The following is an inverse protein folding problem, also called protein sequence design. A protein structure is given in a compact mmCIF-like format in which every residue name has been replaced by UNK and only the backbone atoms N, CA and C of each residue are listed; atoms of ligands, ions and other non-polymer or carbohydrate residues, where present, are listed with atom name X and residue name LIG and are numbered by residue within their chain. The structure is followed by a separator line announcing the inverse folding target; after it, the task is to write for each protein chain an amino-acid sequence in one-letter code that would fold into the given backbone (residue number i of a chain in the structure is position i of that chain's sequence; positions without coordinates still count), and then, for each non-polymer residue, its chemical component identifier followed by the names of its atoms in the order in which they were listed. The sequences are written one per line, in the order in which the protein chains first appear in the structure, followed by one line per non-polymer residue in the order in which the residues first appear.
data_IF_830943507027
#
_entry.id   IF_830943507027
#
_cell.length_a   1.000
_cell.length_b   1.000
_cell.length_c   1.000
_cell.angle_alpha   90.00
_cell.angle_beta   90.00
_cell.angle_gamma   90.00
#
_symmetry.space_group_name_H-M   'P 1'
#
loop_
_entity.id
_entity.type
_entity.pdbx_description
1 polymer ?
#
# COMPACT_ATOMS: atom_id res chain seq x y z
N UNK A 1 48.63 22.76 15.46
CA UNK A 1 48.79 21.34 15.73
C UNK A 1 47.41 20.81 15.95
N UNK A 2 47.94 19.67 15.85
CA UNK A 2 46.29 18.01 15.69
C UNK A 2 45.07 17.71 14.79
N UNK A 3 45.73 16.57 14.25
CA UNK A 3 45.13 16.32 13.23
C UNK A 3 43.88 15.37 14.34
N UNK A 4 42.84 14.72 13.78
CA UNK A 4 42.08 13.42 13.62
C UNK A 4 40.54 13.61 12.66
N UNK A 5 40.34 12.67 11.56
CA UNK A 5 39.70 11.54 11.94
C UNK A 5 38.30 11.45 12.21
N UNK A 6 37.42 11.00 11.54
CA UNK A 6 36.92 10.22 10.49
C UNK A 6 35.31 10.01 10.30
N UNK A 7 35.27 10.18 9.07
CA UNK A 7 33.75 9.35 8.37
C UNK A 7 32.27 8.78 8.73
N UNK A 8 31.63 8.92 8.69
CA UNK A 8 29.88 7.87 7.76
C UNK A 8 29.30 7.92 8.83
N UNK A 9 28.39 9.33 8.93
CA UNK A 9 27.04 8.58 8.83
C UNK A 9 26.45 9.18 7.90
N UNK A 10 26.12 8.18 6.47
CA UNK A 10 25.23 8.68 5.71
C UNK A 10 23.78 9.28 6.12
N UNK A 11 23.62 10.43 5.76
CA UNK A 11 22.64 11.28 6.40
C UNK A 11 21.91 11.00 5.08
N UNK A 12 20.79 10.11 5.42
CA UNK A 12 19.70 9.82 4.23
C UNK A 12 19.01 11.40 4.28
N UNK A 13 19.40 12.00 2.91
CA UNK A 13 18.50 13.15 2.66
C UNK A 13 16.95 12.66 3.07
N UNK A 14 16.26 12.90 3.91
CA UNK A 14 15.40 13.27 4.25
C UNK A 14 15.04 14.74 3.69
N UNK A 15 14.99 14.84 2.52
CA UNK A 15 14.61 16.02 1.90
C UNK A 15 13.50 16.21 2.39
N UNK A 16 12.60 17.32 3.26
CA UNK A 16 11.52 17.47 3.31
C UNK A 16 11.75 18.87 2.68
N UNK A 17 10.57 17.78 1.83
CA UNK A 17 9.73 18.16 0.34
C UNK A 17 8.46 19.01 1.56
N UNK A 18 8.46 20.25 1.13
CA UNK A 18 7.35 21.36 1.81
C UNK A 18 6.12 20.21 1.15
N UNK A 19 5.43 19.36 2.03
CA UNK A 19 3.84 18.87 1.51
C UNK A 19 3.33 19.87 1.26
N UNK A 20 3.10 20.41 -0.27
CA UNK A 20 1.79 20.95 -1.18
C UNK A 20 1.01 19.98 -0.73
N UNK A 21 -0.06 20.88 -0.01
CA UNK A 21 -1.51 20.55 -0.04
C UNK A 21 -1.92 20.94 -1.24
N UNK A 22 -1.51 20.57 -2.60
CA UNK A 22 -1.93 21.02 -3.76
C UNK A 22 -3.30 20.08 -4.00
N UNK A 23 -4.09 20.23 -3.26
CA UNK A 23 -5.84 20.08 -4.02
C UNK A 23 -5.83 19.06 -5.29
N UNK A 24 -5.90 17.89 -4.80
CA UNK A 24 -6.02 17.15 -5.48
C UNK A 24 -7.58 16.73 -4.96
N UNK A 25 -8.50 17.39 -5.79
CA UNK A 25 -10.05 16.88 -4.91
C UNK A 25 -10.82 16.46 -6.09
N UNK A 26 -9.67 14.92 -6.31
CA UNK A 26 -10.39 13.92 -7.30
C UNK A 26 -10.88 12.67 -6.13
N UNK A 27 -12.38 12.59 -5.93
CA UNK A 27 -12.85 11.82 -4.58
C UNK A 27 -11.48 10.62 -4.21
N UNK A 28 -11.28 11.26 -2.95
CA UNK A 28 -10.79 10.02 -2.11
C UNK A 28 -11.75 9.47 -1.73
N UNK A 29 -11.85 7.56 -2.29
CA UNK A 29 -12.98 6.75 -1.97
C UNK A 29 -13.55 6.46 -1.06
N UNK A 30 -14.32 6.49 0.00
CA UNK A 30 -14.43 6.39 1.17
C UNK A 30 -14.68 5.40 1.90
N UNK A 31 -13.87 5.46 3.51
CA UNK A 31 -14.00 4.08 4.28
C UNK A 31 -15.53 3.69 4.17
N UNK A 32 -15.60 2.32 4.20
CA UNK A 32 -17.00 2.05 4.88
C UNK A 32 -16.74 1.80 5.90
N UNK A 33 -18.00 2.08 7.14
CA UNK A 33 -17.31 2.03 8.38
C UNK A 33 -18.43 0.89 8.88
N UNK A 34 -19.29 -0.17 8.00
CA UNK A 34 -20.39 -1.01 8.45
C UNK A 34 -20.02 -1.97 7.45
N UNK A 35 -18.93 -2.43 7.16
CA UNK A 35 -18.85 -3.68 5.74
C UNK A 35 -18.74 -4.86 6.63
N UNK A 36 -19.84 -5.44 6.65
CA UNK A 36 -20.21 -6.94 6.45
C UNK A 36 -19.37 -7.70 5.66
N UNK A 37 -18.52 -8.69 6.27
CA UNK A 37 -17.62 -9.76 5.76
C UNK A 37 -18.60 -10.57 5.01
N UNK A 38 -18.47 -10.60 3.92
CA UNK A 38 -19.37 -11.35 2.86
C UNK A 38 -18.37 -12.99 2.41
N UNK A 39 -17.44 -13.01 2.91
CA UNK A 39 -16.24 -14.10 2.53
C UNK A 39 -15.25 -14.14 3.76
N UNK A 40 -14.72 -15.17 4.03
CA UNK A 40 -13.52 -15.47 4.39
C UNK A 40 -12.80 -15.78 4.26
N UNK A 41 -12.36 -15.09 2.81
CA UNK A 41 -11.16 -15.26 1.93
C UNK A 41 -9.61 -15.14 2.08
N UNK A 42 -9.97 -13.70 2.99
CA UNK A 42 -8.44 -13.52 3.69
C UNK A 42 -8.10 -13.70 4.77
N UNK A 43 -9.01 -13.96 5.59
CA UNK A 43 -8.81 -14.57 7.07
C UNK A 43 -7.49 -15.00 7.33
N UNK A 44 -6.89 -15.94 6.72
CA UNK A 44 -5.62 -16.37 6.90
C UNK A 44 -4.34 -15.77 6.32
N UNK A 45 -4.62 -15.02 5.53
CA UNK A 45 -3.51 -14.31 4.48
C UNK A 45 -2.69 -12.88 5.19
N UNK A 46 -1.71 -12.96 5.12
CA UNK A 46 -0.99 -11.50 5.33
C UNK A 46 -1.72 -10.09 4.45
N UNK A 47 -1.28 -8.82 4.95
CA UNK A 47 -1.92 -7.99 4.24
C UNK A 47 -0.89 -8.11 2.72
N UNK A 48 0.03 -7.89 2.19
CA UNK A 48 0.21 -8.23 0.84
C UNK A 48 -0.17 -9.36 0.19
N UNK A 49 -0.38 -10.33 0.47
CA UNK A 49 -0.98 -11.75 -0.23
C UNK A 49 -2.39 -11.22 -0.59
N UNK A 50 -3.44 -10.72 0.24
CA UNK A 50 -4.68 -10.30 -0.09
C UNK A 50 -4.69 -8.98 -0.90
N UNK A 51 -3.25 -8.04 -1.30
CA UNK A 51 -3.67 -7.17 -1.47
C UNK A 51 -2.95 -7.40 -3.35
N UNK A 52 -2.10 -8.71 -3.51
CA UNK A 52 -1.54 -9.29 -4.72
C UNK A 52 -3.15 -9.34 -5.38
N UNK A 53 -3.94 -10.37 -4.81
CA UNK A 53 -5.01 -10.72 -5.19
C UNK A 53 -6.07 -9.86 -5.53
N UNK A 54 -6.47 -8.83 -4.89
CA UNK A 54 -7.06 -7.74 -5.12
C UNK A 54 -6.98 -7.01 -6.53
N UNK A 55 -5.60 -6.61 -6.61
CA UNK A 55 -4.89 -5.39 -7.39
C UNK A 55 -4.73 -6.34 -8.91
N UNK A 56 -4.76 -7.96 -8.90
CA UNK A 56 -4.61 -8.46 -9.72
C UNK A 56 -6.22 -8.92 -10.26
N UNK A 57 -6.89 -9.04 -9.60
CA UNK A 57 -8.35 -9.14 -10.18
C UNK A 57 -8.97 -8.06 -10.67
N UNK A 58 -8.40 -6.96 -9.98
CA UNK A 58 -9.27 -5.13 -10.50
C UNK A 58 -8.77 -4.77 -11.28
N UNK A 59 -7.26 -5.47 -12.05
CA UNK A 59 -6.72 -4.99 -13.16
C UNK A 59 -6.27 -3.30 -13.51
N UNK A 60 -6.50 -2.68 -12.39
CA UNK A 60 -6.19 -1.07 -12.01
C UNK A 60 -5.15 -1.29 -10.71
N UNK A 61 -4.87 0.12 -10.42
CA UNK A 61 -4.41 0.99 -9.58
C UNK A 61 -5.66 1.34 -8.41
N UNK A 62 -5.21 0.62 -7.28
CA UNK A 62 -6.39 0.54 -6.49
C UNK A 62 -6.07 1.98 -5.19
N UNK A 63 -6.83 2.37 -4.32
CA UNK A 63 -6.29 3.62 -3.47
C UNK A 63 -6.44 2.33 -1.49
N UNK A 64 -5.90 3.14 -1.34
CA UNK A 64 -5.80 2.43 0.28
C UNK A 64 -6.60 2.57 1.17
N UNK A 65 -7.89 3.26 0.62
CA UNK A 65 -8.91 2.87 1.15
C UNK A 65 -10.29 2.10 0.24
N UNK A 66 -9.89 1.74 -0.89
CA UNK A 66 -10.71 0.70 -1.49
C UNK A 66 -10.09 -0.65 -1.33
N UNK A 67 -8.41 -0.96 -0.80
CA UNK A 67 -8.25 -2.14 -0.48
C UNK A 67 -8.40 -2.05 0.76
N UNK A 68 -8.70 -1.33 1.84
CA UNK A 68 -9.19 -1.58 3.16
C UNK A 68 -10.57 -2.21 3.18
N UNK A 69 -11.51 -1.64 2.36
CA UNK A 69 -12.96 -1.62 2.44
C UNK A 69 -12.93 -3.68 1.77
N UNK A 70 -12.25 -3.52 0.54
CA UNK A 70 -12.45 -4.93 -0.22
C UNK A 70 -11.55 -5.99 0.50
N UNK A 71 -10.45 -5.80 1.34
CA UNK A 71 -9.88 -6.40 2.49
C UNK A 71 -10.98 -7.00 3.78
N UNK A 72 -11.70 -6.44 4.39
CA UNK A 72 -12.82 -6.28 5.19
C UNK A 72 -13.59 -6.85 4.63
N UNK A 73 -14.46 -6.52 3.58
CA UNK A 73 -15.23 -7.53 2.75
C UNK A 73 -14.99 -8.82 2.78
N UNK A 74 -13.91 -9.30 2.43
CA UNK A 74 -13.38 -10.67 2.58
C UNK A 74 -12.48 -11.46 3.49
N UNK A 75 -13.25 -10.86 4.74
CA UNK A 75 -12.99 -11.26 6.02
C UNK A 75 -11.72 -11.20 6.64
N UNK A 76 -10.99 -10.09 5.88
CA UNK A 76 -9.48 -9.57 6.41
C UNK A 76 -9.90 -9.28 7.89
N UNK A 77 -9.28 -9.48 8.97
CA UNK A 77 -9.07 -8.70 9.98
C UNK A 77 -8.38 -8.00 10.52
N UNK A 78 -8.73 -6.71 10.40
CA UNK A 78 -7.33 -5.74 11.55
C UNK A 78 -7.45 -5.49 12.86
N UNK A 79 -6.30 -6.06 13.62
CA UNK A 79 -6.03 -5.68 14.56
C UNK A 79 -5.75 -4.79 15.27
N UNK A 80 -5.30 -3.47 14.84
CA UNK A 80 -4.86 -1.85 14.70
C UNK A 80 -5.38 -0.96 14.61
N UNK A 81 -5.16 -0.06 15.12
CA UNK A 81 -6.30 1.28 15.05
C UNK A 81 -6.55 2.10 13.77
N UNK A 82 -5.01 1.70 12.75
CA UNK A 82 -4.59 2.28 11.99
C UNK A 82 -4.54 1.61 10.45
N UNK A 83 -5.77 0.82 9.38
CA UNK A 83 -5.33 -0.24 9.14
C UNK A 83 -5.17 0.57 7.86
N UNK A 84 -5.28 1.50 7.04
CA UNK A 84 -4.82 2.35 6.03
C UNK A 84 -3.65 2.63 6.07
N UNK A 85 -2.55 2.90 7.25
CA UNK A 85 -1.49 3.41 7.36
C UNK A 85 -0.65 1.94 7.03
N UNK A 86 -1.40 0.91 7.98
CA UNK A 86 -0.88 -0.36 7.79
C UNK A 86 -0.71 -1.12 6.03
N UNK A 87 -1.55 -0.95 6.13
CA UNK A 87 -1.36 -1.22 4.22
C UNK A 87 -0.32 -0.28 3.48
N UNK A 88 -0.70 0.28 3.35
CA UNK A 88 0.42 1.53 2.81
C UNK A 88 1.91 0.98 2.83
N UNK A 89 1.91 1.05 4.18
CA UNK A 89 3.35 0.56 4.35
C UNK A 89 3.99 -0.89 3.75
N UNK A 90 2.68 -1.67 3.90
CA UNK A 90 3.11 -3.44 4.18
C UNK A 90 3.48 -3.39 2.23
N UNK A 91 2.48 -2.77 1.55
CA UNK A 91 2.87 -2.13 -0.13
C UNK A 91 3.89 -1.38 -0.12
N UNK A 92 4.73 -0.76 0.27
CA UNK A 92 5.75 0.47 0.24
C UNK A 92 7.27 -1.00 0.65
N UNK A 93 7.15 -1.60 1.33
CA UNK A 93 7.98 -2.33 1.46
C UNK A 93 8.20 -3.64 0.60
N UNK A 94 7.46 -3.84 -0.22
CA UNK A 94 7.35 -4.98 -1.10
C UNK A 94 7.68 -4.84 -2.06
N UNK A 95 8.35 -5.36 -3.17
CA UNK A 95 8.52 -4.55 -4.60
C UNK A 95 8.12 -5.16 -5.96
N UNK A 96 7.19 -5.75 -5.32
CA UNK A 96 6.35 -6.38 -6.55
C UNK A 96 4.67 -4.97 -6.57
N UNK A 97 4.58 -3.95 -5.83
CA UNK A 97 3.88 -3.06 -5.82
C UNK A 97 4.57 -1.85 -6.00
N UNK A 98 3.86 -0.70 -7.02
CA UNK A 98 4.62 0.24 -7.32
C UNK A 98 3.22 1.87 -7.04
N UNK A 99 4.05 2.68 -5.70
CA UNK A 99 3.01 3.85 -5.62
C UNK A 99 2.88 4.76 -7.25
N UNK A 100 1.64 4.94 -7.45
CA UNK A 100 1.16 5.15 -8.84
C UNK A 100 0.79 6.60 -8.80
N UNK A 101 0.21 7.11 -7.03
CA UNK A 101 -0.53 8.36 -6.68
C UNK A 101 0.03 8.15 -5.38
N UNK A 102 -0.69 9.18 -4.42
CA UNK A 102 -0.72 9.17 -3.05
C UNK A 102 -1.94 8.80 -2.76
N UNK A 103 -1.96 7.12 -1.50
CA UNK A 103 -2.25 6.13 -1.39
C UNK A 103 -2.48 5.31 -2.40
N UNK A 104 -2.01 5.47 -3.50
CA UNK A 104 -3.04 4.84 -5.14
C UNK A 104 -1.81 3.64 -5.26
N UNK A 105 -1.73 2.31 -5.26
CA UNK A 105 -1.34 1.28 -5.55
C UNK A 105 -1.25 0.41 -6.94
N UNK A 106 -0.25 0.26 -7.46
CA UNK A 106 -0.60 -1.06 -8.56
C UNK A 106 0.60 -1.97 -8.50
N UNK A 107 0.22 -3.18 -8.83
CA UNK A 107 1.06 -4.42 -8.82
C UNK A 107 1.61 -4.52 -10.22
N UNK A 108 3.38 -4.28 -9.99
CA UNK A 108 4.55 -4.38 -11.16
C UNK A 108 4.09 -5.67 -11.82
N UNK A 109 4.40 -6.62 -10.97
CA UNK A 109 4.65 -8.03 -12.25
C UNK A 109 3.05 -8.49 -12.13
N UNK A 110 2.07 -7.75 -13.42
CA UNK A 110 1.13 -7.91 -13.91
C UNK A 110 1.66 -9.12 -15.32
N UNK A 111 2.69 -8.96 -15.28
CA UNK A 111 3.27 -10.05 -16.90
C UNK A 111 3.97 -11.24 -16.25
N UNK A 112 3.69 -11.89 -15.69
CA UNK A 112 3.97 -13.37 -14.90
C UNK A 112 2.99 -14.46 -15.19
N UNK A 113 1.89 -13.82 -15.43
CA UNK A 113 0.51 -14.85 -15.80
C UNK A 113 0.06 -14.99 -17.46
N UNK A 114 1.18 -14.06 -17.89
CA UNK A 114 0.84 -13.86 -19.87
C UNK A 114 1.97 -14.61 -20.21
N UNK A 115 2.76 -15.34 -19.68
CA UNK A 115 3.80 -15.91 -20.28
C UNK A 115 3.12 -17.64 -20.43
N UNK A 116 2.15 -17.99 -20.81
CA UNK A 116 1.60 -19.52 -20.88
C UNK A 116 0.35 -19.22 -21.61
N UNK A 117 0.53 -19.50 -22.98
CA UNK A 117 -0.33 -19.53 -24.11
C UNK A 117 0.68 -20.23 -25.11
#
# INVERSE_FOLDING_TARGET
QQRHMEQDYRRNDYREEPVSYLNNSRGVPSISRNIEPSSSRFSDRTITQACTLLLRESRNALHVNELYNLLVSGGFEFKGNNPTISIAVSLNRNGRFRKVAPGTFDLVMRDASQQAS
#
